data_IF_065729508693
#
_entry.id   IF_065729508693
#
_cell.length_a   1.000
_cell.length_b   1.000
_cell.length_c   1.000
_cell.angle_alpha   90.00
_cell.angle_beta   90.00
_cell.angle_gamma   90.00
#
_symmetry.space_group_name_H-M   'P 1'
#
loop_
_entity.id
_entity.type
_entity.pdbx_description
1 polymer ?
#
# COMPACT_ATOMS: atom_id res chain seq x y z
N UNK A 1 42.14 -36.04 -11.22
CA UNK A 1 40.74 -35.91 -11.87
C UNK A 1 39.61 -35.88 -10.31
N UNK A 2 39.08 -35.02 -9.90
CA UNK A 2 37.65 -35.11 -9.10
C UNK A 2 37.42 -35.32 -7.91
N UNK A 3 37.46 -35.38 -6.47
CA UNK A 3 36.48 -35.39 -5.70
C UNK A 3 36.40 -34.05 -4.89
N UNK A 4 36.12 -32.61 -5.35
CA UNK A 4 35.63 -31.36 -4.72
C UNK A 4 34.38 -30.88 -4.87
N UNK A 5 33.10 -31.96 -4.56
CA UNK A 5 31.83 -31.56 -4.94
C UNK A 5 30.80 -31.83 -3.67
N UNK A 6 31.31 -32.05 -2.67
CA UNK A 6 30.53 -32.20 -1.66
C UNK A 6 30.04 -31.45 -0.51
N UNK A 7 30.18 -29.72 -0.92
CA UNK A 7 30.35 -29.02 0.88
C UNK A 7 29.49 -27.73 -0.55
N UNK A 8 29.09 -27.46 -1.54
CA UNK A 8 28.23 -26.44 -1.34
C UNK A 8 26.74 -26.66 -1.78
N UNK A 9 26.25 -27.73 -1.32
CA UNK A 9 24.89 -27.96 -1.22
C UNK A 9 24.15 -27.37 -0.20
N UNK A 10 24.87 -27.22 1.32
CA UNK A 10 23.97 -26.92 2.86
C UNK A 10 23.84 -25.66 2.97
N UNK A 11 24.57 -24.71 2.11
CA UNK A 11 24.71 -23.45 1.88
C UNK A 11 23.39 -22.54 1.23
N UNK A 12 23.01 -22.74 0.25
CA UNK A 12 21.53 -22.71 -0.66
C UNK A 12 20.51 -22.94 0.76
N UNK A 13 20.71 -23.84 0.83
CA UNK A 13 18.93 -23.99 1.86
C UNK A 13 18.58 -22.74 2.80
N UNK A 14 19.63 -22.94 3.38
CA UNK A 14 19.84 -21.78 4.58
C UNK A 14 19.39 -19.82 3.80
N UNK A 15 19.69 -20.04 2.74
CA UNK A 15 19.72 -18.80 1.92
C UNK A 15 18.32 -18.50 1.60
N UNK A 16 17.42 -19.64 0.96
CA UNK A 16 16.31 -19.33 0.13
C UNK A 16 15.01 -19.94 1.54
N UNK A 17 15.72 -20.19 3.22
CA UNK A 17 14.72 -20.10 3.83
C UNK A 17 14.47 -18.47 4.84
N UNK A 18 15.36 -17.73 4.27
CA UNK A 18 15.36 -16.34 4.70
C UNK A 18 14.03 -15.39 3.93
N UNK A 19 13.77 -15.68 3.03
CA UNK A 19 13.26 -15.09 1.75
C UNK A 19 11.85 -15.51 1.97
N UNK A 20 11.37 -16.67 2.26
CA UNK A 20 10.18 -16.98 2.33
C UNK A 20 9.29 -16.83 3.35
N UNK A 21 9.75 -15.82 4.40
CA UNK A 21 9.27 -15.56 5.74
C UNK A 21 9.83 -14.21 6.07
N UNK A 22 10.03 -13.06 5.72
CA UNK A 22 9.68 -12.00 5.24
C UNK A 22 7.87 -11.65 5.88
N UNK A 23 7.52 -11.62 7.44
CA UNK A 23 6.49 -10.94 7.56
C UNK A 23 6.67 -9.50 6.43
N UNK A 24 5.37 -9.15 5.46
CA UNK A 24 5.52 -8.21 4.59
C UNK A 24 5.45 -6.75 6.06
N UNK A 25 6.29 -6.23 5.73
CA UNK A 25 6.49 -5.18 7.11
C UNK A 25 5.26 -4.11 7.07
N UNK A 26 4.62 -3.65 7.97
CA UNK A 26 3.47 -3.56 7.97
C UNK A 26 3.81 -1.94 7.39
N UNK A 27 4.48 -1.25 7.49
CA UNK A 27 4.54 -0.07 5.82
C UNK A 27 4.36 -0.98 4.30
N UNK A 28 5.04 -2.14 4.21
CA UNK A 28 4.84 -2.24 2.90
C UNK A 28 3.48 -2.50 2.60
N UNK A 29 2.47 -3.89 3.41
CA UNK A 29 1.30 -3.60 2.89
C UNK A 29 0.20 -2.39 3.43
N UNK A 30 0.57 -1.51 3.79
CA UNK A 30 0.08 -0.47 4.33
C UNK A 30 0.54 0.59 2.63
N UNK A 31 1.62 0.80 2.66
CA UNK A 31 1.96 0.99 1.01
C UNK A 31 1.23 0.48 -0.14
N UNK A 32 1.12 -1.44 -0.42
CA UNK A 32 0.41 -1.54 -0.81
C UNK A 32 -1.24 -1.35 -1.49
N UNK A 33 -1.44 -1.63 -0.08
CA UNK A 33 -2.66 -1.10 0.38
C UNK A 33 -3.58 0.17 -0.29
N UNK A 34 -2.51 1.35 0.07
CA UNK A 34 -2.56 2.53 -0.34
C UNK A 34 -2.55 3.03 -1.71
N UNK A 35 -1.65 2.03 -2.50
CA UNK A 35 -1.74 2.47 -3.98
C UNK A 35 -2.77 1.49 -4.56
N UNK A 36 -3.38 0.63 -3.87
CA UNK A 36 -4.88 -0.05 -4.52
C UNK A 36 -6.03 0.95 -4.66
N UNK A 37 -6.32 1.56 -2.89
CA UNK A 37 -6.92 2.32 -3.10
C UNK A 37 -6.62 3.75 -3.52
N UNK A 38 -5.86 4.04 -4.21
CA UNK A 38 -5.70 5.17 -5.15
C UNK A 38 -5.75 4.98 -6.33
N UNK A 39 -5.82 3.51 -6.82
CA UNK A 39 -5.34 3.00 -7.91
C UNK A 39 -6.92 3.46 -8.65
N UNK A 40 -6.83 3.94 -10.17
CA UNK A 40 -8.16 4.51 -10.81
C UNK A 40 -7.86 6.01 -10.90
N UNK A 41 -7.84 6.37 -9.89
CA UNK A 41 -7.31 8.05 -9.75
C UNK A 41 -6.30 8.87 -9.34
N UNK A 42 -5.06 7.77 -9.24
CA UNK A 42 -3.68 8.65 -9.02
C UNK A 42 -2.67 7.94 -8.48
N UNK A 43 -1.54 7.96 -8.68
CA UNK A 43 -0.05 7.26 -8.78
C UNK A 43 0.63 7.40 -7.44
N UNK A 44 0.93 6.57 -6.41
CA UNK A 44 1.72 7.12 -5.66
C UNK A 44 3.27 7.07 -6.33
N UNK A 45 3.80 8.34 -5.74
CA UNK A 45 5.22 8.68 -5.90
C UNK A 45 6.17 8.40 -5.22
N UNK A 46 5.68 8.80 -3.94
CA UNK A 46 6.71 8.33 -2.79
C UNK A 46 5.07 8.24 -1.80
N UNK A 47 5.88 6.90 0.04
CA UNK A 47 5.07 6.77 0.41
C UNK A 47 6.07 6.83 1.85
N UNK A 48 6.12 7.34 2.44
CA UNK A 48 6.33 7.42 4.09
C UNK A 48 5.84 7.61 4.83
N UNK A 49 6.33 6.28 6.03
CA UNK A 49 5.33 6.06 7.12
C UNK A 49 5.97 7.47 8.53
N UNK A 50 5.32 7.81 9.29
CA UNK A 50 5.70 8.92 10.39
C UNK A 50 5.77 8.45 11.63
N UNK A 51 4.36 7.40 12.01
CA UNK A 51 4.31 6.90 13.45
C UNK A 51 3.48 5.76 12.99
N UNK A 52 3.56 4.56 13.74
CA UNK A 52 2.70 3.87 13.81
C UNK A 52 2.30 3.63 15.82
N UNK A 53 0.43 3.47 15.70
CA UNK A 53 0.38 3.08 16.97
C UNK A 53 -0.69 1.48 16.65
N UNK A 54 -0.40 0.94 17.90
CA UNK A 54 -1.14 -0.84 17.78
C UNK A 54 -2.71 -0.08 18.82
N UNK A 55 -3.56 -0.46 17.82
CA UNK A 55 -5.18 -0.41 18.67
C UNK A 55 -5.92 -2.03 18.75
N UNK A 56 -6.17 -1.93 20.27
CA UNK A 56 -6.90 -3.57 20.53
C UNK A 56 -8.26 -2.85 19.38
N UNK A 57 -8.46 -3.85 18.27
CA UNK A 57 -10.03 -3.86 17.31
C UNK A 57 -10.37 -5.40 17.70
N UNK A 58 -12.00 -5.39 17.47
CA UNK A 58 -13.23 -6.86 17.50
C UNK A 58 -12.33 -8.06 16.78
N UNK A 59 -11.51 -7.88 15.96
CA UNK A 59 -11.26 -8.80 15.51
C UNK A 59 -9.35 -9.07 15.66
N UNK A 60 -8.89 -8.25 16.55
CA UNK A 60 -7.79 -8.65 16.97
C UNK A 60 -6.47 -7.38 17.05
N UNK A 61 -5.33 -7.53 16.90
CA UNK A 61 -4.63 -6.22 16.91
C UNK A 61 -4.56 -6.09 15.66
N UNK A 62 -5.21 -4.64 15.48
CA UNK A 62 -4.78 -3.56 14.93
C UNK A 62 -3.31 -2.60 14.74
N UNK A 63 -3.12 -2.10 13.80
CA UNK A 63 -1.64 -1.04 13.91
C UNK A 63 -2.62 -0.06 13.09
N UNK A 64 -2.79 1.61 13.87
CA UNK A 64 -2.91 2.80 13.15
C UNK A 64 -2.29 3.60 12.35
N UNK A 65 -1.75 3.40 11.28
CA UNK A 65 -0.38 4.09 10.73
C UNK A 65 -0.50 5.25 9.95
N UNK A 66 0.08 6.26 10.34
CA UNK A 66 -0.08 7.72 9.89
C UNK A 66 1.28 7.96 9.16
N UNK A 67 1.01 8.23 7.65
CA UNK A 67 1.74 8.49 6.90
C UNK A 67 1.72 9.50 5.48
N UNK A 68 3.10 10.19 5.41
CA UNK A 68 3.31 11.36 4.03
C UNK A 68 3.48 10.67 3.19
N UNK A 69 3.01 11.20 1.99
CA UNK A 69 2.90 10.63 0.88
C UNK A 69 2.61 11.79 -0.38
N UNK A 70 3.95 11.62 -1.84
CA UNK A 70 3.24 12.42 -2.91
C UNK A 70 2.88 11.43 -3.80
N UNK A 71 0.98 12.01 -4.14
CA UNK A 71 0.64 11.23 -5.12
C UNK A 71 0.27 12.46 -6.34
N UNK A 72 0.25 11.82 -7.59
CA UNK A 72 -0.36 12.26 -8.56
C UNK A 72 -1.57 12.18 -8.43
N UNK A 73 -2.39 13.04 -8.66
CA UNK A 73 -3.62 12.98 -8.99
C UNK A 73 -3.99 12.77 -10.62
N UNK A 74 -4.27 11.95 -11.31
CA UNK A 74 -4.51 11.59 -12.36
C UNK A 74 -5.81 12.62 -13.36
N UNK A 75 -5.36 12.90 -14.12
CA UNK A 75 -7.19 13.33 -14.51
C UNK A 75 -8.07 11.97 -15.23
N UNK A 76 -8.85 12.24 -15.62
CA UNK A 76 -9.96 11.28 -16.68
C UNK A 76 -9.23 10.06 -17.42
N UNK A 77 -8.95 11.08 -18.47
CA UNK A 77 -8.29 10.97 -19.89
C UNK A 77 -6.91 10.70 -19.36
N UNK A 78 -6.33 10.20 -18.38
CA UNK A 78 -4.64 9.86 -18.15
C UNK A 78 -5.46 8.62 -17.54
N UNK A 79 -6.23 8.62 -16.14
CA UNK A 79 -6.74 7.09 -15.63
C UNK A 79 -7.48 6.11 -16.75
N UNK A 80 -8.13 7.09 -18.06
CA UNK A 80 -8.80 5.93 -18.69
C UNK A 80 -7.83 5.34 -19.55
N UNK A 81 -6.08 5.59 -19.79
CA UNK A 81 -5.30 5.02 -20.34
C UNK A 81 -4.83 4.03 -19.98
N UNK A 82 -4.71 4.09 -18.28
CA UNK A 82 -4.25 2.69 -17.74
C UNK A 82 -5.03 1.83 -17.68
N UNK A 83 -3.94 0.38 -17.62
CA UNK A 83 -5.11 -0.87 -17.20
C UNK A 83 -5.81 -1.29 -16.11
N UNK A 84 -6.68 -1.48 -16.35
CA UNK A 84 -7.67 -1.76 -15.25
C UNK A 84 -8.41 0.03 -14.71
N UNK A 85 -8.34 0.87 -15.20
CA UNK A 85 -8.62 2.21 -15.18
C UNK A 85 -10.03 2.33 -15.25
N UNK A 86 -10.58 3.54 -14.44
CA UNK A 86 -11.98 3.39 -14.63
C UNK A 86 -12.54 3.88 -16.32
N UNK A 87 -13.47 2.82 -16.83
CA UNK A 87 -13.92 3.08 -18.15
C UNK A 87 -14.93 4.01 -18.54
N UNK A 88 -15.22 4.33 -17.13
CA UNK A 88 -16.63 5.46 -17.30
C UNK A 88 -16.44 6.74 -16.10
N UNK A 89 -17.09 7.76 -16.44
CA UNK A 89 -16.83 9.12 -15.48
C UNK A 89 -17.44 8.76 -14.29
N UNK A 90 -18.68 8.46 -14.37
CA UNK A 90 -19.11 8.10 -12.88
C UNK A 90 -18.48 6.81 -11.94
N UNK A 91 -17.88 6.26 -12.40
CA UNK A 91 -16.95 5.26 -11.68
C UNK A 91 -15.26 6.34 -11.41
N UNK A 92 -15.08 6.86 -11.80
CA UNK A 92 -13.77 7.81 -12.13
C UNK A 92 -14.52 8.84 -10.45
N UNK A 93 -15.37 9.62 -10.62
CA UNK A 93 -15.93 10.54 -9.81
C UNK A 93 -16.28 9.70 -8.56
N UNK A 94 -17.12 9.02 -8.80
CA UNK A 94 -17.47 8.07 -6.54
C UNK A 94 -15.79 7.78 -6.29
N UNK A 95 -14.84 7.01 -7.13
CA UNK A 95 -13.73 6.79 -6.15
C UNK A 95 -12.69 8.24 -6.25
N UNK A 96 -12.84 9.62 -6.50
CA UNK A 96 -12.05 10.27 -6.37
C UNK A 96 -13.49 10.80 -4.64
N UNK A 97 -14.27 11.10 -4.93
CA UNK A 97 -15.01 11.28 -3.70
C UNK A 97 -14.69 10.29 -2.33
N UNK A 98 -14.89 8.91 -2.06
CA UNK A 98 -14.12 8.41 -1.67
C UNK A 98 -12.89 8.16 -0.89
N UNK A 99 -12.10 9.27 -1.73
CA UNK A 99 -10.63 9.17 -1.47
C UNK A 99 -10.83 10.59 -0.67
N UNK A 100 -11.38 11.57 -1.17
CA UNK A 100 -11.65 13.13 -0.89
C UNK A 100 -12.09 13.13 0.67
N UNK A 101 -13.39 12.09 1.05
CA UNK A 101 -13.85 11.82 2.47
C UNK A 101 -12.82 11.01 3.26
N UNK A 102 -11.63 10.78 3.20
CA UNK A 102 -10.88 10.25 4.35
C UNK A 102 -9.98 10.98 3.96
N UNK A 103 -9.13 11.62 3.10
CA UNK A 103 -8.12 12.26 3.44
C UNK A 103 -8.23 13.97 3.39
N UNK A 104 -9.63 14.15 3.47
CA UNK A 104 -10.07 15.75 4.35
C UNK A 104 -9.64 16.57 2.88
N UNK A 105 -8.89 16.67 1.92
CA UNK A 105 -8.79 17.50 0.66
C UNK A 105 -8.92 16.82 -0.37
N UNK A 106 -9.98 17.45 -1.05
CA UNK A 106 -10.17 17.16 -2.69
C UNK A 106 -9.22 17.18 -3.47
N UNK A 107 -8.70 15.77 -3.93
CA UNK A 107 -7.85 15.67 -5.26
C UNK A 107 -7.85 16.75 -6.47
N UNK A 108 -6.71 17.77 -6.47
CA UNK A 108 -6.44 18.21 -8.01
C UNK A 108 -6.22 17.69 -9.32
N UNK A 109 -7.14 16.87 -10.00
CA UNK A 109 -6.86 16.17 -10.85
C UNK A 109 -5.98 16.85 -11.81
N UNK A 110 -4.49 16.20 -12.30
CA UNK A 110 -3.60 16.64 -12.76
C UNK A 110 -2.10 16.93 -12.28
N UNK A 111 -2.55 17.01 -10.88
CA UNK A 111 -1.66 17.53 -10.26
C UNK A 111 -0.42 16.57 -8.84
N UNK A 112 0.50 16.35 -8.50
CA UNK A 112 0.89 16.05 -7.80
C UNK A 112 0.89 16.66 -6.23
N UNK A 113 0.78 16.47 -5.39
CA UNK A 113 0.82 17.05 -4.23
C UNK A 113 1.27 16.06 -3.04
N UNK A 114 1.71 16.51 -2.32
CA UNK A 114 2.01 16.06 -0.81
C UNK A 114 0.59 15.59 -0.19
N UNK A 115 0.61 14.63 0.62
CA UNK A 115 -0.75 14.78 1.39
C UNK A 115 -0.50 14.05 2.65
N UNK A 116 -1.38 14.03 3.54
CA UNK A 116 -0.95 13.37 5.18
C UNK A 116 -2.41 12.31 5.09
N UNK A 117 -1.84 11.47 5.82
CA UNK A 117 -3.29 10.62 6.35
C UNK A 117 -2.98 9.55 7.09
N UNK A 118 -3.76 8.87 7.93
CA UNK A 118 -3.75 7.61 8.02
C UNK A 118 -4.27 6.64 7.55
N UNK A 119 -3.89 5.48 7.71
CA UNK A 119 -4.78 3.53 7.01
C UNK A 119 -4.60 2.97 8.62
N UNK A 120 -5.40 1.95 8.01
CA UNK A 120 -5.52 0.72 9.30
C UNK A 120 -5.38 -0.43 8.91
N UNK A 121 -4.08 -1.43 9.76
CA UNK A 121 -3.86 -2.49 9.43
C UNK A 121 -4.35 -3.33 10.31
N UNK A 122 -4.62 -4.75 10.51
CA UNK A 122 -5.13 -5.45 10.81
C UNK A 122 -4.10 -6.87 11.05
N UNK A 123 -3.80 -7.47 12.21
CA UNK A 123 -2.40 -8.56 11.67
C UNK A 123 -3.31 -10.07 12.20
N UNK A 124 -3.13 -10.27 10.96
CA UNK A 124 -3.28 -11.54 10.54
C UNK A 124 -2.45 -12.62 11.27
N UNK A 125 -2.77 -14.16 10.93
CA UNK A 125 -1.85 -15.17 10.77
C UNK A 125 -0.27 -15.42 9.67
N UNK A 126 -0.86 -14.86 8.64
CA UNK A 126 -0.38 -14.71 7.22
C UNK A 126 0.53 -12.96 7.10
N UNK A 127 0.16 -12.38 8.16
CA UNK A 127 0.82 -10.87 8.05
C UNK A 127 0.02 -9.52 8.17
N UNK A 128 0.24 -8.54 7.96
CA UNK A 128 -0.88 -7.12 7.82
C UNK A 128 -1.98 -7.45 6.77
N UNK A 129 -2.86 -7.24 7.41
CA UNK A 129 -3.76 -6.92 6.18
C UNK A 129 -4.40 -5.65 6.39
N UNK A 130 -4.20 -4.29 5.31
CA UNK A 130 -4.85 -3.50 4.92
C UNK A 130 -6.23 -3.41 5.02
N UNK A 131 -7.02 -2.24 6.15
CA UNK A 131 -8.19 -2.96 6.44
C UNK A 131 -8.72 -1.13 5.41
N UNK A 132 -7.73 -0.49 4.77
CA UNK A 132 -8.36 1.10 4.19
C UNK A 132 -7.36 2.55 5.03
N UNK A 133 -7.82 3.15 4.33
CA UNK A 133 -7.42 5.06 4.52
C UNK A 133 -8.42 5.00 6.00
N UNK A 134 -8.45 5.59 6.98
CA UNK A 134 -8.88 6.32 7.88
C UNK A 134 -8.44 7.76 8.69
N UNK A 135 -9.67 8.63 8.24
CA UNK A 135 -10.08 9.41 8.56
C UNK A 135 -9.63 9.67 9.75
N UNK A 136 -8.27 10.78 10.23
CA UNK A 136 -8.00 11.50 11.45
C UNK A 136 -9.13 11.93 12.06
#
# INVERSE_FOLDING_TARGET
>A
MNAILTQAACAAAALCLCACNCPESASVAAESGFRKDLAAVAEVLDFRQLEAAERALPEGKGLLLNFESEVKWLTLEEAARLDGGPQETQAYLAKLEYVSARLGTGPKAGRAEKIRGALLLVKSDVGWIYKGLIRE
#
